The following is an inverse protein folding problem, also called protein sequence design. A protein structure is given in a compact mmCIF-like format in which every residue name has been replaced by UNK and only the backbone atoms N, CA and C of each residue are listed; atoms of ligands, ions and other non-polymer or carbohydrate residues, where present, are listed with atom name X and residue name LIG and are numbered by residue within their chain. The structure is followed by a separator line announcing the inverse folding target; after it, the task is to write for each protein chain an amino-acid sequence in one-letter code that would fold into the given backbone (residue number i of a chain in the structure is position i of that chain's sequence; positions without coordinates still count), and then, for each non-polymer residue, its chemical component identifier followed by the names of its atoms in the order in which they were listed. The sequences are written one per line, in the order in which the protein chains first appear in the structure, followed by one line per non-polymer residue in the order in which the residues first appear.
data_IF_256792640399
#
_entry.id   IF_256792640399
#
_cell.length_a   1.000
_cell.length_b   1.000
_cell.length_c   1.000
_cell.angle_alpha   90.00
_cell.angle_beta   90.00
_cell.angle_gamma   90.00
#
_symmetry.space_group_name_H-M   'P 1'
#
loop_
_entity.id
_entity.type
_entity.pdbx_description
1 polymer ?
#
# COMPACT_ATOMS: atom_id res chain seq x y z
N UNK A 1 -28.30 -23.99 -15.90
CA UNK A 1 -28.19 -25.64 -14.93
C UNK A 1 -26.77 -25.44 -14.25
N UNK A 2 -26.85 -24.52 -12.90
CA UNK A 2 -27.15 -25.11 -11.64
C UNK A 2 -26.45 -26.53 -11.46
N UNK A 3 -25.19 -26.53 -11.00
CA UNK A 3 -25.08 -27.57 -10.01
C UNK A 3 -24.19 -26.71 -8.90
N UNK A 4 -25.43 -27.18 -8.00
CA UNK A 4 -25.05 -27.14 -6.69
C UNK A 4 -25.37 -27.97 -6.14
N UNK A 5 -24.54 -29.00 -5.75
CA UNK A 5 -23.85 -30.02 -4.78
C UNK A 5 -22.36 -30.43 -4.45
N UNK A 6 -21.88 -29.92 -3.35
CA UNK A 6 -21.07 -30.78 -2.45
C UNK A 6 -20.50 -29.85 -1.22
N UNK A 7 -20.86 -29.84 -0.31
CA UNK A 7 -20.18 -29.75 0.78
C UNK A 7 -19.73 -28.45 1.65
N UNK A 8 -20.48 -27.69 2.55
CA UNK A 8 -20.44 -26.33 2.96
C UNK A 8 -19.57 -26.33 3.84
N UNK A 9 -18.45 -26.08 3.89
CA UNK A 9 -17.30 -25.40 5.18
C UNK A 9 -16.36 -24.64 4.60
N UNK A 10 -15.50 -25.31 3.28
CA UNK A 10 -14.40 -25.13 3.06
C UNK A 10 -14.11 -23.86 2.25
N UNK A 11 -15.60 -23.37 1.60
CA UNK A 11 -15.48 -21.98 0.74
C UNK A 11 -15.60 -20.75 0.79
N UNK A 12 -15.86 -20.71 2.67
CA UNK A 12 -15.59 -19.33 3.33
C UNK A 12 -14.50 -19.01 4.15
N UNK A 13 -12.95 -19.92 4.00
CA UNK A 13 -11.89 -19.16 4.84
C UNK A 13 -11.41 -18.69 3.26
N UNK A 14 -11.16 -18.94 2.34
CA UNK A 14 -10.84 -18.11 0.91
C UNK A 14 -11.23 -16.53 1.20
N UNK A 15 -12.21 -16.15 1.15
CA UNK A 15 -12.68 -14.89 0.91
C UNK A 15 -12.01 -13.89 1.99
N UNK A 16 -11.71 -14.37 3.77
CA UNK A 16 -11.58 -13.92 4.33
C UNK A 16 -10.01 -13.37 4.47
N UNK A 17 -9.54 -14.77 4.15
CA UNK A 17 -7.99 -14.53 4.00
C UNK A 17 -7.47 -13.45 3.32
N UNK A 18 -8.27 -13.14 1.35
CA UNK A 18 -7.60 -11.98 0.52
C UNK A 18 -8.13 -10.59 1.64
N UNK A 19 -9.20 -10.30 2.06
CA UNK A 19 -9.69 -9.23 2.75
C UNK A 19 -8.96 -8.90 3.45
N UNK A 20 -8.22 -9.56 4.60
CA UNK A 20 -7.30 -9.39 5.45
C UNK A 20 -5.91 -9.48 4.93
N UNK A 21 -5.33 -9.72 3.81
CA UNK A 21 -4.10 -9.64 3.50
C UNK A 21 -4.18 -8.40 2.52
N UNK A 22 -5.40 -7.57 2.04
CA UNK A 22 -5.47 -6.60 1.30
C UNK A 22 -5.63 -5.64 2.74
N UNK A 23 -6.09 -5.65 3.62
CA UNK A 23 -6.42 -4.19 4.72
C UNK A 23 -4.84 -4.51 5.12
N UNK A 24 -4.24 -5.87 5.39
CA UNK A 24 -2.59 -5.20 6.10
C UNK A 24 -1.67 -4.91 4.77
N UNK A 25 -1.66 -5.09 3.24
CA UNK A 25 -1.38 -4.43 2.42
C UNK A 25 -0.91 -2.78 2.28
N UNK A 26 -2.13 -2.54 3.11
CA UNK A 26 -2.76 -1.16 2.98
C UNK A 26 -2.10 -0.33 4.04
N UNK A 27 -2.29 -0.98 5.14
CA UNK A 27 -1.88 -0.04 6.49
C UNK A 27 -0.51 -0.05 6.35
N UNK A 28 0.18 -1.48 5.49
CA UNK A 28 2.02 -1.21 5.51
C UNK A 28 1.95 -0.14 4.57
N UNK A 29 1.53 0.40 3.24
CA UNK A 29 1.08 1.41 2.47
C UNK A 29 1.06 2.49 2.82
N UNK A 30 0.33 2.76 4.23
CA UNK A 30 0.05 4.28 4.98
C UNK A 30 1.42 4.45 5.52
N UNK A 31 1.89 3.08 6.65
CA UNK A 31 3.56 3.12 7.11
C UNK A 31 4.42 4.13 6.71
N UNK A 32 4.75 3.22 5.09
CA UNK A 32 5.44 3.72 4.32
C UNK A 32 5.43 5.58 3.75
N UNK A 33 4.41 5.87 3.67
CA UNK A 33 4.15 6.90 2.93
C UNK A 33 3.95 7.89 4.52
N UNK A 34 3.10 7.32 5.75
CA UNK A 34 3.37 8.30 6.47
C UNK A 34 4.68 9.02 6.88
N UNK A 35 5.62 7.81 7.40
CA UNK A 35 7.04 7.61 7.82
C UNK A 35 8.13 8.82 6.64
N UNK A 36 7.64 8.42 5.27
CA UNK A 36 8.41 9.21 4.11
C UNK A 36 8.33 10.76 4.72
N UNK A 37 6.82 11.10 4.69
CA UNK A 37 6.56 12.56 5.40
C UNK A 37 7.20 13.18 6.50
N UNK A 38 7.13 12.10 7.52
CA UNK A 38 7.60 12.41 8.58
C UNK A 38 9.23 12.56 8.61
N UNK A 39 10.08 12.10 7.82
CA UNK A 39 11.30 11.67 7.57
C UNK A 39 11.80 13.15 7.05
N UNK A 40 11.04 13.62 5.76
CA UNK A 40 11.18 14.66 4.92
C UNK A 40 11.00 15.83 5.41
N UNK A 41 9.60 16.16 6.40
CA UNK A 41 8.78 17.10 7.02
C UNK A 41 8.72 18.25 6.05
N UNK A 42 9.29 19.31 6.31
CA UNK A 42 8.89 20.56 5.04
C UNK A 42 9.75 20.87 4.20
N UNK A 43 11.03 19.87 4.42
CA UNK A 43 12.09 19.51 2.58
C UNK A 43 11.10 18.84 1.95
N UNK A 44 9.62 17.93 1.68
CA UNK A 44 9.57 16.90 1.01
C UNK A 44 8.74 17.90 -0.10
N UNK A 45 8.49 18.84 0.15
CA UNK A 45 7.93 19.91 -1.37
C UNK A 45 8.95 20.43 -2.33
N UNK A 46 10.23 20.49 -2.09
CA UNK A 46 11.34 20.68 -2.74
C UNK A 46 12.20 19.30 -3.33
N UNK A 47 11.87 17.98 -2.40
CA UNK A 47 12.48 16.72 -2.77
C UNK A 47 12.52 16.57 -4.24
N UNK A 48 14.10 16.10 -5.25
CA UNK A 48 13.79 16.10 -5.98
C UNK A 48 13.56 13.82 -6.34
N UNK A 49 12.81 13.89 -7.84
CA UNK A 49 12.87 11.92 -7.71
C UNK A 49 13.91 11.53 -7.59
N UNK A 50 14.88 11.76 -7.55
CA UNK A 50 16.18 11.47 -7.79
C UNK A 50 16.73 11.30 -6.03
N UNK A 51 16.13 11.98 -5.08
CA UNK A 51 16.15 11.83 -3.79
C UNK A 51 15.41 10.98 -3.29
N UNK A 52 14.02 11.01 -3.53
CA UNK A 52 13.47 10.16 -3.08
C UNK A 52 13.21 8.57 -3.92
N UNK A 53 13.84 8.31 -5.05
CA UNK A 53 14.45 7.15 -5.28
C UNK A 53 15.68 6.74 -5.04
N UNK A 54 16.39 7.13 -4.20
CA UNK A 54 18.10 6.94 -3.26
C UNK A 54 17.26 6.37 -1.83
N UNK A 55 16.30 7.36 -1.54
CA UNK A 55 15.51 7.35 0.14
C UNK A 55 14.67 5.73 0.03
N UNK A 56 13.77 5.61 -1.09
CA UNK A 56 13.29 4.18 -1.10
C UNK A 56 13.91 3.30 -1.38
N UNK A 57 15.03 2.82 -2.07
CA UNK A 57 15.97 1.77 -2.52
C UNK A 57 16.53 1.53 -0.94
N UNK A 58 16.66 2.73 -0.35
CA UNK A 58 17.40 2.20 1.66
C UNK A 58 16.40 1.77 2.28
N UNK A 59 15.19 2.31 2.20
CA UNK A 59 13.57 2.38 2.91
C UNK A 59 13.32 1.05 2.80
N UNK A 60 13.57 0.43 1.54
CA UNK A 60 12.12 -0.69 0.74
C UNK A 60 13.15 -2.21 1.62
N UNK A 61 14.71 -1.74 1.77
CA UNK A 61 15.48 -3.10 1.97
C UNK A 61 15.39 -2.89 3.66
N UNK A 62 15.44 -1.83 4.36
CA UNK A 62 15.10 -1.71 5.53
C UNK A 62 13.62 -2.38 5.98
N UNK A 63 12.80 -2.20 5.34
CA UNK A 63 11.26 -2.77 5.39
C UNK A 63 11.27 -4.09 5.21
N UNK A 64 12.20 -4.65 4.17
CA UNK A 64 13.03 -6.50 4.56
C UNK A 64 12.85 -6.70 5.55
N UNK A 65 13.79 -6.11 6.49
CA UNK A 65 14.20 -7.25 7.40
C UNK A 65 12.91 -6.85 8.74
N UNK A 66 12.26 -6.18 8.75
CA UNK A 66 10.84 -5.80 9.41
C UNK A 66 10.50 -7.38 9.15
N UNK A 67 9.59 -7.35 7.65
CA UNK A 67 8.38 -7.77 6.78
C UNK A 67 8.68 -8.09 5.33
N UNK A 68 8.98 -9.21 4.99
CA UNK A 68 8.62 -9.56 3.48
C UNK A 68 7.91 -8.41 2.39
N UNK A 69 6.43 -8.94 3.27
CA UNK A 69 5.57 -8.28 3.05
C UNK A 69 5.34 -6.52 2.83
N UNK A 70 5.84 -5.83 3.70
CA UNK A 70 6.18 -4.69 3.83
C UNK A 70 7.19 -4.13 2.45
N UNK A 71 8.06 -4.91 2.75
CA UNK A 71 9.18 -4.60 1.45
C UNK A 71 8.48 -4.47 0.26
N UNK A 72 8.33 -5.65 -0.11
CA UNK A 72 7.05 -5.82 -0.95
C UNK A 72 5.94 -5.11 -1.91
N UNK A 73 5.35 -4.07 -0.61
CA UNK A 73 4.75 -3.08 -1.03
C UNK A 73 5.39 -2.34 -1.09
N UNK A 74 6.40 -1.53 -0.51
CA UNK A 74 7.25 -0.32 -0.78
C UNK A 74 7.61 -0.37 -2.28
N UNK A 75 8.26 -1.62 -2.35
CA UNK A 75 8.78 -2.07 -4.24
C UNK A 75 7.74 -1.94 -5.05
N UNK A 76 6.46 -2.39 -4.71
CA UNK A 76 5.35 -2.01 -5.56
C UNK A 76 5.08 -0.78 -5.67
N UNK A 77 5.12 0.03 -4.79
CA UNK A 77 4.57 1.61 -5.19
C UNK A 77 5.91 2.23 -6.13
N UNK A 78 7.14 2.14 -5.52
CA UNK A 78 8.40 2.98 -6.15
C UNK A 78 8.64 1.83 -7.37
N UNK A 79 7.87 1.10 -7.55
CA UNK A 79 8.53 0.58 -9.22
C UNK A 79 7.30 0.76 -10.72
N UNK A 80 6.39 0.58 -9.62
CA UNK A 80 5.13 0.54 -10.63
C UNK A 80 4.15 2.07 -10.49
N UNK A 81 4.35 2.87 -9.22
CA UNK A 81 3.65 4.11 -9.17
C UNK A 81 4.92 5.26 -8.57
N UNK A 82 6.26 5.33 -9.57
CA UNK A 82 6.56 6.76 -8.76
C UNK A 82 5.94 7.68 -8.99
N UNK A 83 5.53 8.24 -10.41
CA UNK A 83 5.12 9.39 -11.16
C UNK A 83 4.16 9.87 -9.57
N UNK A 84 3.16 8.72 -9.06
CA UNK A 84 1.86 9.15 -8.65
C UNK A 84 2.18 9.15 -7.08
N UNK A 85 3.42 8.59 -6.65
CA UNK A 85 3.78 8.55 -5.13
C UNK A 85 4.68 9.92 -4.84
N UNK A 86 5.58 9.93 -6.29
CA UNK A 86 6.38 11.33 -5.72
C UNK A 86 5.78 12.49 -5.87
N UNK A 87 4.94 12.73 -6.46
CA UNK A 87 3.60 13.92 -6.65
C UNK A 87 2.80 13.84 -5.55
N UNK A 88 2.44 13.03 -4.71
CA UNK A 88 1.58 13.11 -3.74
C UNK A 88 2.18 13.09 -2.35
N UNK A 89 3.74 12.62 -2.43
CA UNK A 89 4.24 13.01 -1.26
C UNK A 89 4.94 14.88 -1.38
N UNK A 90 4.83 15.40 -2.22
CA UNK A 90 5.53 16.76 -2.70
C UNK A 90 4.05 18.07 -2.60
N UNK A 91 2.74 17.16 -2.68
CA UNK A 91 2.23 17.81 -2.24
C UNK A 91 1.34 17.44 -1.18
N UNK A 92 1.93 16.70 -0.09
CA UNK A 92 1.53 16.59 1.10
C UNK A 92 0.02 15.63 1.09
N UNK A 93 -0.26 15.00 0.35
CA UNK A 93 -1.68 14.00 0.03
C UNK A 93 -1.78 13.18 1.18
N UNK A 94 -2.75 13.02 1.92
CA UNK A 94 -3.32 12.23 2.74
C UNK A 94 -2.50 10.71 2.59
N UNK A 95 -1.94 9.79 3.49
CA UNK A 95 -1.49 8.52 3.05
C UNK A 95 -2.46 7.34 2.69
N UNK A 96 -3.57 7.73 2.85
CA UNK A 96 -4.74 6.60 2.69
C UNK A 96 -4.96 7.19 1.13
N UNK A 97 -5.02 8.41 0.88
CA UNK A 97 -5.20 8.40 -0.84
C UNK A 97 -4.21 8.61 -1.51
N UNK A 98 -3.00 8.64 -0.94
CA UNK A 98 -1.94 8.19 -1.78
C UNK A 98 -1.58 7.10 -2.13
N UNK A 99 -2.26 5.88 -1.14
CA UNK A 99 -2.16 4.75 -1.23
C UNK A 99 -3.54 4.00 -2.31
N UNK A 100 -4.43 4.58 -2.00
CA UNK A 100 -5.43 4.69 -3.08
C UNK A 100 -5.08 5.06 -4.18
N UNK A 101 -4.28 6.04 -4.45
CA UNK A 101 -3.80 6.30 -6.09
C UNK A 101 -2.66 4.69 -6.63
N UNK A 102 -2.21 4.87 -5.45
CA UNK A 102 -0.69 3.81 -6.11
C UNK A 102 -1.65 1.93 -6.32
N UNK A 103 -2.91 2.00 -5.87
CA UNK A 103 -3.75 1.05 -6.00
C UNK A 103 -3.78 -0.11 -5.15
N UNK A 104 -2.68 0.06 -4.12
CA UNK A 104 -2.21 -0.58 -2.99
C UNK A 104 -3.99 -0.64 -1.80
N UNK A 105 -4.52 0.04 -1.18
CA UNK A 105 -5.27 0.54 -0.93
C UNK A 105 -6.91 0.72 -1.77
N UNK A 106 -7.69 0.43 -1.37
CA UNK A 106 -9.32 0.49 -2.51
C UNK A 106 -9.48 2.20 -2.30
N UNK A 107 -9.78 2.72 -3.68
CA UNK A 107 -10.24 3.83 -3.46
C UNK A 107 -11.80 4.16 -2.90
N UNK A 108 -12.01 5.03 -2.16
CA UNK A 108 -12.99 5.26 -1.13
C UNK A 108 -14.36 5.11 -2.27
N UNK A 109 -14.79 3.68 -2.32
CA UNK A 109 -16.69 3.66 -2.94
C UNK A 109 -16.49 1.84 -3.09
N UNK A 110 -16.04 1.23 -2.22
CA UNK A 110 -16.62 -0.41 -2.25
C UNK A 110 -16.81 -0.76 -0.62
N UNK A 111 -17.97 -0.66 0.02
CA UNK A 111 -18.30 -1.47 0.94
C UNK A 111 -17.44 -2.88 1.08
N UNK A 112 -16.20 -2.63 1.41
CA UNK A 112 -15.84 -4.11 1.56
C UNK A 112 -16.70 -4.27 3.12
N UNK A 113 -17.85 -4.85 3.28
CA UNK A 113 -18.78 -5.66 4.30
C UNK A 113 -17.98 -5.41 5.78
N UNK A 114 -18.30 -4.53 6.32
CA UNK A 114 -18.77 -4.67 8.02
C UNK A 114 -19.65 -5.66 8.22
N UNK A 115 -19.26 -6.98 8.62
CA UNK A 115 -20.53 -7.66 9.40
C UNK A 115 -19.21 -8.44 10.07
#
# INVERSE_FOLDING_TARGET
MKVCCFAPIFTAILAVAYGQRGGLMCGFCITIVTTTQESFGASIANTTDVQFLRYFRRECRLDALKSAMMAGVCEYMVSNHPLVLFRDLRSGSAPADTCADCGVCPTGTSPSAFH
#
